data_IF_254922860957
#
_entry.id   IF_254922860957
#
_cell.length_a   1.000
_cell.length_b   1.000
_cell.length_c   1.000
_cell.angle_alpha   90.00
_cell.angle_beta   90.00
_cell.angle_gamma   90.00
#
_symmetry.space_group_name_H-M   'P 1'
#
loop_
_entity.id
_entity.type
_entity.pdbx_description
1 polymer ?
#
# COMPACT_ATOMS: atom_id res chain seq x y z
N UNK A 1 -8.42 -0.15 -1.06
CA UNK A 1 -10.05 -0.67 0.08
C UNK A 1 -10.59 0.48 -0.56
N UNK A 2 -11.88 0.57 -1.44
CA UNK A 2 -12.80 1.56 -1.38
C UNK A 2 -13.67 1.43 -0.53
N UNK A 3 -13.80 -0.02 0.19
CA UNK A 3 -15.23 -0.64 0.28
C UNK A 3 -15.04 -0.62 2.36
N UNK A 4 -15.98 -0.52 3.03
CA UNK A 4 -16.04 -1.30 4.28
C UNK A 4 -15.94 -2.52 4.73
N UNK A 5 -15.75 -2.54 5.47
CA UNK A 5 -16.12 -4.49 5.77
C UNK A 5 -16.57 -4.41 7.14
N UNK A 6 -17.50 -5.48 7.38
CA UNK A 6 -18.09 -5.72 8.60
C UNK A 6 -17.59 -7.00 8.99
N UNK A 7 -17.10 -7.64 10.40
CA UNK A 7 -17.16 -8.48 10.90
C UNK A 7 -17.85 -8.68 12.05
N UNK A 8 -18.84 -9.74 12.02
CA UNK A 8 -19.58 -9.95 13.85
C UNK A 8 -19.20 -11.57 13.60
N UNK A 9 -19.17 -11.53 15.17
CA UNK A 9 -18.96 -12.60 15.76
C UNK A 9 -20.22 -12.50 16.57
N UNK A 10 -20.81 -13.93 16.39
CA UNK A 10 -21.97 -14.19 17.08
C UNK A 10 -21.95 -15.92 17.94
N UNK A 11 -22.71 -15.60 18.82
CA UNK A 11 -23.03 -17.23 19.93
C UNK A 11 -23.79 -18.06 18.85
N UNK A 12 -24.72 -17.40 17.87
CA UNK A 12 -25.44 -17.80 16.76
C UNK A 12 -25.33 -17.88 15.38
N UNK A 13 -25.71 -18.62 14.52
CA UNK A 13 -25.53 -18.17 13.33
C UNK A 13 -26.74 -17.11 12.40
N UNK A 14 -26.09 -16.15 11.73
CA UNK A 14 -26.45 -15.02 11.56
C UNK A 14 -27.39 -15.18 10.23
N UNK A 15 -28.88 -15.38 10.40
CA UNK A 15 -29.77 -15.65 8.95
C UNK A 15 -30.53 -14.02 8.62
N UNK A 16 -29.64 -13.53 7.20
CA UNK A 16 -30.32 -12.40 7.23
C UNK A 16 -31.55 -12.21 6.61
N UNK A 17 -32.43 -13.44 6.27
CA UNK A 17 -33.52 -13.06 5.67
C UNK A 17 -34.82 -13.49 7.37
N UNK A 18 -34.19 -13.70 8.53
CA UNK A 18 -34.66 -13.35 9.66
C UNK A 18 -34.08 -11.75 10.37
N UNK A 19 -35.13 -11.73 10.95
CA UNK A 19 -35.04 -10.75 12.50
C UNK A 19 -34.43 -11.22 13.40
N UNK A 20 -33.47 -11.28 14.17
CA UNK A 20 -32.76 -11.72 15.36
C UNK A 20 -32.21 -10.59 16.18
N UNK A 21 -33.11 -9.92 16.99
CA UNK A 21 -33.33 -9.32 17.91
C UNK A 21 -32.31 -9.67 19.40
N UNK A 22 -32.26 -10.48 19.31
CA UNK A 22 -31.84 -11.19 20.69
C UNK A 22 -30.40 -11.63 20.30
N UNK A 23 -29.87 -11.27 19.14
CA UNK A 23 -28.53 -12.35 18.81
C UNK A 23 -27.71 -11.17 19.84
N UNK A 24 -26.23 -11.98 20.24
CA UNK A 24 -25.21 -11.43 20.94
C UNK A 24 -23.84 -11.61 19.89
N UNK A 25 -23.72 -10.24 19.89
CA UNK A 25 -22.83 -10.24 18.56
C UNK A 25 -21.73 -9.11 19.04
N UNK A 26 -20.91 -9.40 19.11
CA UNK A 26 -19.07 -8.42 19.09
C UNK A 26 -19.05 -7.62 17.26
N UNK A 27 -19.31 -7.09 16.77
CA UNK A 27 -19.28 -5.79 16.32
C UNK A 27 -18.06 -5.20 15.75
N UNK A 28 -17.56 -5.99 14.62
CA UNK A 28 -15.97 -5.01 14.21
C UNK A 28 -16.37 -4.67 12.79
N UNK A 29 -16.21 -3.27 12.92
CA UNK A 29 -16.38 -2.59 11.61
C UNK A 29 -14.80 -1.72 11.21
N UNK A 30 -14.58 -1.83 9.93
CA UNK A 30 -13.81 -1.64 9.36
C UNK A 30 -14.23 -0.55 8.22
N UNK A 31 -14.02 1.06 8.90
CA UNK A 31 -14.02 1.65 7.33
C UNK A 31 -13.89 1.63 6.08
N UNK A 32 -14.68 2.51 5.19
CA UNK A 32 -13.85 2.38 4.11
C UNK A 32 -12.61 3.60 4.08
N UNK A 33 -11.39 3.69 3.56
CA UNK A 33 -9.86 4.50 3.65
C UNK A 33 -11.33 5.79 2.94
N UNK A 34 -10.48 7.15 3.59
CA UNK A 34 -11.12 7.67 3.11
C UNK A 34 -10.46 8.45 1.62
N UNK A 35 -11.86 9.06 0.85
CA UNK A 35 -11.03 9.28 -0.36
C UNK A 35 -10.87 10.58 -0.64
N UNK A 36 -9.47 11.14 -0.92
CA UNK A 36 -9.02 11.86 -0.85
C UNK A 36 -8.92 13.33 -2.18
N UNK A 37 -10.21 13.12 -2.70
CA UNK A 37 -11.59 13.24 -3.85
C UNK A 37 -12.26 14.02 -3.66
N UNK A 38 -13.20 13.00 -2.42
CA UNK A 38 -14.15 13.57 -2.27
C UNK A 38 -14.98 15.76 -1.56
N UNK A 39 -15.43 15.99 -2.47
CA UNK A 39 -15.79 17.64 -1.74
C UNK A 39 -16.85 17.40 -0.69
N UNK A 40 -17.14 16.44 -0.32
CA UNK A 40 -18.25 16.19 0.77
C UNK A 40 -17.39 15.24 1.82
N UNK A 41 -16.35 16.26 2.68
CA UNK A 41 -16.12 15.12 3.50
C UNK A 41 -16.77 14.58 4.62
N UNK A 42 -17.19 13.27 4.83
CA UNK A 42 -17.89 12.86 5.58
C UNK A 42 -16.60 11.69 6.06
N UNK A 43 -16.31 11.85 7.26
CA UNK A 43 -15.45 10.70 7.74
C UNK A 43 -16.25 9.85 8.48
N UNK A 44 -16.04 8.92 7.85
CA UNK A 44 -16.17 6.98 8.38
C UNK A 44 -15.14 6.96 9.76
N UNK A 45 -15.60 6.11 10.41
CA UNK A 45 -15.69 5.34 11.77
C UNK A 45 -14.99 4.08 11.50
N UNK A 46 -13.89 3.18 11.88
CA UNK A 46 -13.62 1.99 11.98
C UNK A 46 -14.15 1.77 13.60
N UNK A 47 -14.51 0.31 14.22
CA UNK A 47 -14.83 0.51 15.44
C UNK A 47 -15.46 -0.67 16.23
N UNK A 48 -15.73 -0.86 17.53
CA UNK A 48 -15.79 -2.47 17.87
C UNK A 48 -17.19 -1.82 18.64
N UNK A 49 -18.07 -2.70 18.39
CA UNK A 49 -19.62 -2.53 19.51
C UNK A 49 -20.08 -3.90 20.01
N UNK A 50 -21.37 -4.03 20.50
CA UNK A 50 -21.98 -4.60 20.97
C UNK A 50 -23.45 -4.26 20.36
N UNK A 51 -24.44 -4.84 19.89
CA UNK A 51 -26.18 -5.05 19.48
C UNK A 51 -26.54 -5.55 18.27
N UNK A 52 -27.33 -5.43 17.99
CA UNK A 52 -27.83 -5.64 16.45
C UNK A 52 -27.23 -5.70 15.46
N UNK A 53 -27.06 -7.26 14.56
CA UNK A 53 -26.47 -6.95 13.58
C UNK A 53 -26.90 -6.32 12.23
N UNK A 54 -26.28 -5.48 11.60
CA UNK A 54 -26.43 -4.36 10.38
C UNK A 54 -27.00 -2.95 10.98
N UNK A 55 -27.23 -2.58 12.50
CA UNK A 55 -28.16 -0.97 12.88
C UNK A 55 -27.10 -0.30 12.37
N UNK A 56 -25.54 -0.77 11.73
CA UNK A 56 -24.24 0.05 11.54
C UNK A 56 -24.82 1.77 11.55
N UNK A 57 -25.99 1.78 10.94
CA UNK A 57 -26.31 3.27 10.83
C UNK A 57 -26.46 3.83 12.11
N UNK A 58 -27.36 3.32 12.85
CA UNK A 58 -27.64 3.84 14.10
C UNK A 58 -26.30 4.10 15.19
N UNK A 59 -25.73 2.92 14.65
CA UNK A 59 -24.19 2.67 15.93
C UNK A 59 -23.39 3.78 15.86
N UNK A 60 -23.22 4.25 14.32
CA UNK A 60 -22.60 5.29 14.07
C UNK A 60 -22.64 6.77 14.63
N UNK A 61 -23.63 6.38 15.32
CA UNK A 61 -24.10 7.72 16.22
C UNK A 61 -24.07 7.77 17.83
N UNK A 62 -23.24 6.34 18.29
CA UNK A 62 -23.32 5.70 19.36
C UNK A 62 -21.91 6.23 19.95
N UNK A 63 -20.80 6.25 19.11
CA UNK A 63 -19.40 6.24 19.22
C UNK A 63 -18.27 5.98 19.73
N UNK A 64 -19.49 4.57 20.90
CA UNK A 64 -18.27 4.07 22.03
C UNK A 64 -17.17 3.43 21.25
N UNK A 65 -16.08 3.25 21.31
CA UNK A 65 -14.72 2.92 20.78
C UNK A 65 -14.53 2.55 19.45
N UNK A 66 -14.78 4.18 19.18
CA UNK A 66 -14.34 4.11 17.57
C UNK A 66 -13.25 5.19 17.02
N UNK A 67 -12.48 4.83 16.13
CA UNK A 67 -11.19 5.90 15.59
C UNK A 67 -11.81 5.98 14.28
N UNK A 68 -11.64 7.65 14.44
CA UNK A 68 -12.08 8.51 12.41
C UNK A 68 -11.32 7.05 11.35
N UNK A 69 -11.57 7.00 10.61
CA UNK A 69 -10.93 6.33 9.13
C UNK A 69 -9.88 7.25 8.78
N UNK A 70 -9.64 8.30 8.52
CA UNK A 70 -8.15 9.32 8.42
C UNK A 70 -7.56 8.80 9.97
N UNK A 71 -7.32 8.81 10.83
CA UNK A 71 -7.00 8.57 11.57
C UNK A 71 -6.63 6.79 11.74
N UNK A 72 -7.28 6.05 11.62
CA UNK A 72 -7.11 4.39 11.37
C UNK A 72 -6.51 4.27 10.71
N UNK A 73 -6.46 4.84 9.10
CA UNK A 73 -5.76 4.17 7.53
C UNK A 73 -4.85 4.85 7.64
N UNK A 74 -4.28 6.44 8.78
CA UNK A 74 -2.83 6.91 8.43
C UNK A 74 -1.48 5.75 8.24
N UNK A 75 -1.06 6.54 7.14
CA UNK A 75 0.26 5.69 7.00
C UNK A 75 0.06 4.49 6.39
N UNK A 76 -0.78 3.67 6.19
CA UNK A 76 -1.37 2.61 5.35
C UNK A 76 -0.52 3.26 4.06
N UNK A 77 -0.11 2.31 3.20
CA UNK A 77 0.41 2.20 1.89
C UNK A 77 -1.02 1.93 0.80
N UNK A 78 -0.99 2.87 0.13
CA UNK A 78 -2.25 2.18 -0.91
C UNK A 78 -2.22 1.96 -1.81
N UNK A 79 -1.07 1.22 -2.45
CA UNK A 79 -0.92 -0.36 -3.35
C UNK A 79 -0.49 -1.28 -2.56
N UNK A 80 -0.73 -1.62 -1.25
CA UNK A 80 -0.48 -2.79 -0.83
C UNK A 80 -1.77 -3.29 -0.09
N UNK A 81 -1.98 -4.74 0.06
CA UNK A 81 -2.60 -5.49 0.78
C UNK A 81 -2.88 -4.62 2.23
N UNK A 82 -3.91 -4.34 2.80
CA UNK A 82 -4.54 -4.18 4.20
C UNK A 82 -4.60 -5.21 5.27
N UNK A 83 -3.60 -5.48 5.95
CA UNK A 83 -4.51 -6.46 6.87
C UNK A 83 -4.59 -6.11 8.38
N UNK A 84 -5.27 -6.40 8.68
CA UNK A 84 -5.71 -6.26 10.05
C UNK A 84 -6.42 -7.34 10.96
N UNK A 85 -6.18 -6.86 12.27
CA UNK A 85 -6.00 -8.36 13.37
C UNK A 85 -7.31 -7.64 14.25
N UNK A 86 -8.10 -8.59 14.60
CA UNK A 86 -9.08 -8.77 15.42
C UNK A 86 -8.81 -9.71 16.31
N UNK A 87 -8.28 -9.22 17.65
CA UNK A 87 -7.70 -10.08 18.66
C UNK A 87 -9.00 -10.34 19.68
N UNK A 88 -8.93 -10.90 20.29
CA UNK A 88 -10.13 -11.79 21.32
C UNK A 88 -9.67 -12.22 22.31
N UNK A 89 -9.97 -11.78 23.39
CA UNK A 89 -9.03 -12.27 24.96
C UNK A 89 -10.03 -12.51 25.66
N UNK A 90 -10.95 -13.89 25.32
CA UNK A 90 -11.81 -14.38 26.20
C UNK A 90 -11.96 -14.52 27.53
N UNK A 91 -10.79 -14.96 28.10
CA UNK A 91 -11.13 -14.66 29.56
C UNK A 91 -10.99 -13.24 30.58
N UNK A 92 -10.10 -12.26 29.79
CA UNK A 92 -10.26 -10.75 29.89
C UNK A 92 -11.96 -10.24 29.59
N UNK A 93 -12.65 -11.21 28.44
CA UNK A 93 -13.60 -10.03 27.86
C UNK A 93 -13.07 -8.58 27.58
N UNK A 94 -11.70 -8.92 26.36
CA UNK A 94 -11.33 -7.60 25.87
C UNK A 94 -11.44 -8.23 24.37
N UNK A 95 -11.93 -7.26 23.50
CA UNK A 95 -11.34 -7.03 22.04
C UNK A 95 -10.65 -6.29 21.85
N UNK A 96 -9.68 -6.47 20.89
CA UNK A 96 -8.79 -5.18 19.55
C UNK A 96 -8.62 -5.70 18.26
N UNK A 97 -9.58 -4.21 17.47
CA UNK A 97 -8.68 -4.51 16.28
C UNK A 97 -7.62 -3.44 15.88
N UNK A 98 -6.72 -4.14 15.15
CA UNK A 98 -5.18 -3.55 14.82
C UNK A 98 -5.14 -3.46 13.51
N UNK A 99 -3.86 -2.68 13.39
CA UNK A 99 -3.64 -3.00 11.50
C UNK A 99 -2.37 -4.45 11.83
N UNK A 100 -2.29 -5.28 10.72
CA UNK A 100 -1.13 -5.66 10.88
C UNK A 100 -0.09 -6.33 9.77
N UNK A 101 0.13 -6.82 9.66
CA UNK A 101 1.50 -6.83 8.19
C UNK A 101 2.43 -6.06 8.42
N UNK A 102 2.52 -5.71 7.28
CA UNK A 102 3.83 -4.48 6.87
C UNK A 102 2.98 -3.33 7.34
N UNK A 103 1.72 -2.92 6.92
CA UNK A 103 0.94 -1.81 7.52
C UNK A 103 1.30 -1.50 9.07
N UNK A 104 1.08 -2.71 9.91
CA UNK A 104 2.16 -2.22 11.70
C UNK A 104 2.88 -1.65 11.85
N UNK A 105 4.34 -1.39 10.77
CA UNK A 105 5.44 -1.02 11.22
C UNK A 105 4.70 1.02 11.60
N UNK A 106 3.72 1.16 10.35
CA UNK A 106 3.41 2.81 10.34
C UNK A 106 3.21 3.33 11.02
N UNK A 107 2.18 2.24 11.62
CA UNK A 107 1.11 2.94 12.79
C UNK A 107 0.30 1.68 13.70
N UNK A 108 0.71 2.06 14.95
CA UNK A 108 0.48 1.01 15.83
C UNK A 108 -1.07 1.09 16.40
N UNK A 109 -2.08 2.02 15.63
CA UNK A 109 -3.35 2.67 16.09
C UNK A 109 -4.28 0.72 16.43
N UNK A 110 -4.53 1.13 17.65
CA UNK A 110 -5.43 0.09 18.19
C UNK A 110 -6.64 0.33 18.75
N UNK A 111 -7.69 -0.24 18.64
CA UNK A 111 -9.31 0.03 19.02
C UNK A 111 -9.16 -1.21 20.01
N UNK A 112 -9.59 -1.11 21.33
CA UNK A 112 -9.88 -1.85 22.67
C UNK A 112 -11.01 -1.59 23.13
N UNK A 113 -12.03 -2.39 23.06
CA UNK A 113 -13.29 -2.37 23.92
C UNK A 113 -13.03 -3.92 24.90
N UNK A 114 -13.91 -3.24 26.22
CA UNK A 114 -13.82 -4.25 27.18
C UNK A 114 -15.33 -3.93 27.01
N UNK A 115 -15.86 -5.73 27.59
CA UNK A 115 -17.60 -6.51 27.27
C UNK A 115 -17.40 -7.00 28.60
N UNK A 116 -18.08 -7.25 29.38
CA UNK A 116 -18.97 -7.56 30.39
C UNK A 116 -19.56 -9.09 30.14
N UNK A 117 -19.45 -9.82 31.01
CA UNK A 117 -19.65 -11.48 30.60
C UNK A 117 -21.52 -10.85 30.16
N UNK A 118 -22.14 -10.26 31.47
CA UNK A 118 -23.24 -9.13 31.33
C UNK A 118 -24.43 -9.10 30.26
N UNK A 119 -23.11 -8.59 29.36
CA UNK A 119 -23.61 -7.72 27.96
C UNK A 119 -23.70 -8.81 26.99
N UNK A 120 -21.97 -9.29 26.94
CA UNK A 120 -21.86 -10.04 25.65
C UNK A 120 -20.32 -11.02 25.97
N UNK A 121 -20.55 -12.17 26.33
CA UNK A 121 -19.83 -12.68 26.55
C UNK A 121 -19.04 -13.63 25.94
N UNK A 122 -17.57 -13.21 25.35
CA UNK A 122 -16.69 -13.42 24.34
C UNK A 122 -16.16 -14.72 24.39
N UNK A 123 -16.56 -15.44 25.76
CA UNK A 123 -16.39 -17.13 25.24
C UNK A 123 -17.15 -18.20 24.75
N UNK A 124 -18.61 -17.26 24.82
CA UNK A 124 -19.73 -17.97 23.61
C UNK A 124 -19.56 -17.89 21.93
N UNK A 125 -19.24 -16.55 21.68
CA UNK A 125 -19.08 -16.88 20.25
C UNK A 125 -18.38 -17.76 19.04
N UNK A 126 -19.15 -18.35 18.77
CA UNK A 126 -19.01 -19.66 17.64
C UNK A 126 -18.94 -19.21 16.47
N UNK A 127 -19.46 -18.50 16.11
CA UNK A 127 -19.70 -18.10 14.28
C UNK A 127 -19.12 -16.91 13.78
N UNK A 128 -18.88 -16.84 12.65
CA UNK A 128 -17.93 -15.46 12.21
C UNK A 128 -18.98 -15.12 10.94
N UNK A 129 -19.81 -14.08 10.69
CA UNK A 129 -20.21 -13.50 9.68
C UNK A 129 -19.44 -12.04 8.97
N UNK A 130 -19.04 -12.67 7.58
CA UNK A 130 -18.39 -11.60 6.83
C UNK A 130 -18.95 -10.40 5.91
N UNK A 131 -19.57 -8.75 6.02
CA UNK A 131 -19.81 -8.57 5.12
C UNK A 131 -19.06 -7.75 4.74
N UNK A 132 -19.36 -7.11 3.43
CA UNK A 132 -18.47 -5.88 2.57
C UNK A 132 -19.23 -4.24 2.55
N UNK A 133 -20.41 -4.18 3.22
CA UNK A 133 -21.20 -3.26 3.21
C UNK A 133 -21.71 -3.09 1.83
N UNK A 134 -21.80 -1.94 1.84
CA UNK A 134 -22.79 -1.39 0.11
C UNK A 134 -21.52 -1.52 -1.02
N UNK A 135 -20.29 -1.83 -1.03
CA UNK A 135 -19.43 -2.17 -1.96
C UNK A 135 -18.83 -3.57 -2.35
N UNK A 136 -18.46 -3.75 -3.62
CA UNK A 136 -17.72 -5.32 -3.53
C UNK A 136 -16.14 -5.04 -2.98
N UNK A 137 -16.19 -5.57 -1.84
CA UNK A 137 -14.29 -6.03 -0.85
C UNK A 137 -14.31 -7.10 -1.40
N UNK A 138 -12.92 -7.64 -1.94
CA UNK A 138 -12.21 -8.72 -2.13
C UNK A 138 -11.67 -8.83 -0.83
N UNK A 139 -11.78 -10.14 0.46
CA UNK A 139 -11.59 -10.36 0.91
C UNK A 139 -10.28 -11.81 0.11
N UNK A 140 -8.97 -11.46 0.58
CA UNK A 140 -8.15 -12.64 -0.12
C UNK A 140 -7.89 -13.75 0.78
N UNK A 141 -7.43 -13.71 2.10
CA UNK A 141 -6.95 -14.29 3.10
C UNK A 141 -7.80 -13.99 4.44
N UNK A 142 -9.05 -14.81 4.71
CA UNK A 142 -9.34 -14.66 6.31
C UNK A 142 -8.82 -15.84 6.74
N UNK A 143 -7.96 -15.68 7.99
CA UNK A 143 -7.38 -16.48 8.99
C UNK A 143 -8.19 -16.28 9.88
N UNK A 144 -8.31 -17.26 10.89
CA UNK A 144 -9.17 -17.43 12.31
C UNK A 144 -7.99 -18.88 12.95
N UNK A 145 -7.45 -18.05 13.81
CA UNK A 145 -6.71 -18.69 14.47
C UNK A 145 -7.04 -18.49 16.36
N UNK A 146 -6.78 -19.49 16.98
CA UNK A 146 -6.31 -19.55 18.43
C UNK A 146 -5.34 -19.08 18.94
N UNK A 147 -4.19 -19.61 17.88
CA UNK A 147 -2.94 -19.23 18.64
C UNK A 147 -2.29 -17.68 17.72
N UNK A 148 -1.14 -17.38 18.31
CA UNK A 148 -0.68 -15.99 17.60
C UNK A 148 0.15 -16.51 16.85
N UNK A 149 -0.53 -15.46 15.88
CA UNK A 149 0.43 -16.18 14.14
C UNK A 149 1.54 -15.19 14.11
N UNK A 150 2.75 -15.18 14.58
CA UNK A 150 4.04 -14.18 14.46
C UNK A 150 4.10 -13.92 13.05
N UNK A 151 3.99 -14.48 11.90
CA UNK A 151 4.05 -14.46 10.48
C UNK A 151 3.23 -12.81 10.04
N UNK A 152 1.99 -12.73 10.85
CA UNK A 152 1.54 -11.45 10.49
C UNK A 152 1.72 -10.24 11.40
N UNK A 153 2.86 -10.70 12.19
CA UNK A 153 3.55 -9.21 13.18
C UNK A 153 4.84 -9.09 12.44
N UNK A 154 5.21 -8.73 11.34
CA UNK A 154 6.80 -8.02 11.12
C UNK A 154 7.15 -7.00 12.77
N UNK A 155 7.50 -7.07 13.40
CA UNK A 155 8.18 -6.40 14.66
C UNK A 155 9.75 -6.84 14.24
N UNK A 156 10.03 -5.28 14.23
CA UNK A 156 11.24 -4.83 14.18
C UNK A 156 12.02 -5.14 15.59
N UNK A 157 11.25 -5.50 16.27
CA UNK A 157 11.90 -6.00 17.70
C UNK A 157 11.86 -7.28 17.69
N UNK A 158 13.48 -7.64 17.32
CA UNK A 158 14.03 -8.89 17.60
C UNK A 158 13.84 -9.50 18.86
N UNK A 159 13.80 -8.20 20.15
CA UNK A 159 13.76 -8.99 21.45
C UNK A 159 12.02 -9.74 21.43
N UNK A 160 11.45 -9.76 20.84
CA UNK A 160 10.15 -10.30 20.59
C UNK A 160 10.61 -11.78 20.67
N UNK A 161 11.28 -11.83 19.24
CA UNK A 161 11.69 -13.20 18.85
C UNK A 161 12.27 -14.53 19.78
N UNK A 162 13.11 -13.72 20.89
CA UNK A 162 14.03 -14.37 21.50
C UNK A 162 13.25 -14.92 22.96
N UNK A 163 11.97 -14.18 23.32
CA UNK A 163 11.47 -15.00 24.73
C UNK A 163 10.76 -16.37 24.22
N UNK A 164 10.45 -17.02 23.28
CA UNK A 164 9.97 -18.00 22.81
C UNK A 164 10.45 -19.87 23.14
N UNK A 165 12.07 -19.28 23.44
CA UNK A 165 12.69 -20.28 23.46
C UNK A 165 13.15 -21.04 24.96
N UNK A 166 12.41 -21.55 25.71
CA UNK A 166 12.34 -21.98 27.29
C UNK A 166 13.86 -22.80 27.05
N UNK A 167 14.57 -22.39 27.70
CA UNK A 167 15.77 -23.59 27.59
C UNK A 167 15.78 -24.13 28.87
N UNK A 168 16.08 -25.02 29.46
CA UNK A 168 16.40 -26.41 30.28
C UNK A 168 17.19 -24.91 31.30
N UNK A 169 16.43 -24.89 32.56
CA UNK A 169 17.28 -24.30 33.91
C UNK A 169 17.57 -25.57 34.18
N UNK A 170 19.07 -25.79 34.22
CA UNK A 170 20.05 -26.84 35.24
C UNK A 170 19.88 -25.77 36.04
N UNK A 171 19.45 -26.15 37.49
CA UNK A 171 19.25 -26.00 39.30
C UNK A 171 20.96 -26.23 39.10
N UNK A 172 21.56 -25.17 39.21
CA UNK A 172 23.04 -25.48 40.44
C UNK A 172 22.94 -24.77 41.99
N UNK A 173 22.92 -25.62 42.78
CA UNK A 173 23.14 -25.76 44.42
C UNK A 173 23.49 -24.53 44.15
N UNK A 174 23.64 -23.84 45.93
CA UNK A 174 24.56 -23.24 46.87
C UNK A 174 25.92 -23.04 46.14
N UNK A 175 26.54 -21.72 46.54
CA UNK A 175 27.32 -20.99 48.13
C UNK A 175 27.69 -19.65 48.34
N UNK A 176 27.67 -19.50 49.72
CA UNK A 176 27.89 -18.06 49.96
C UNK A 176 29.01 -16.97 49.51
N UNK A 177 28.62 -15.95 49.98
CA UNK A 177 29.29 -14.97 50.73
C UNK A 177 30.43 -13.85 49.43
N UNK A 178 30.73 -13.29 49.69
CA UNK A 178 31.39 -11.54 49.66
C UNK A 178 31.02 -10.68 48.60
N UNK A 179 30.71 -9.46 48.67
CA UNK A 179 30.16 -8.09 47.82
C UNK A 179 32.03 -7.78 48.08
N UNK A 180 32.14 -7.54 46.86
CA UNK A 180 33.46 -6.35 46.92
C UNK A 180 33.16 -4.50 46.47
N UNK A 181 33.41 -3.76 47.28
CA UNK A 181 33.18 -2.56 47.06
C UNK A 181 33.76 -1.77 45.63
N UNK A 182 33.38 -1.61 44.54
CA UNK A 182 33.53 -1.08 43.64
C UNK A 182 33.74 0.69 43.86
N UNK A 183 35.39 0.64 43.72
CA UNK A 183 35.97 2.59 43.64
C UNK A 183 35.39 2.83 42.38
N UNK A 184 35.09 3.91 43.00
CA UNK A 184 35.03 5.21 41.42
C UNK A 184 36.03 5.48 41.03
N UNK A 185 37.15 5.90 39.84
CA UNK A 185 38.00 6.82 39.32
C UNK A 185 37.48 7.89 39.81
N UNK A 186 38.28 9.05 40.46
CA UNK A 186 38.13 10.27 40.22
C UNK A 186 38.82 10.89 39.19
N UNK A 187 38.70 11.55 38.14
CA UNK A 187 39.08 12.15 37.44
C UNK A 187 39.50 13.67 36.90
N UNK A 188 40.89 13.83 36.56
CA UNK A 188 41.26 15.23 37.22
C UNK A 188 40.44 16.60 36.67
N UNK A 189 40.51 17.57 37.18
CA UNK A 189 39.94 19.00 36.90
C UNK A 189 41.30 19.46 36.30
N UNK A 190 41.10 20.17 35.36
CA UNK A 190 41.98 20.81 34.84
C UNK A 190 42.17 20.43 33.32
N UNK A 191 41.19 21.40 32.48
CA UNK A 191 41.26 21.35 30.92
C UNK A 191 39.96 22.66 30.53
N UNK A 192 40.79 23.63 29.82
CA UNK A 192 39.79 24.68 29.26
C UNK A 192 38.58 24.92 28.53
N UNK A 193 37.96 25.37 29.01
CA UNK A 193 36.14 25.56 28.16
C UNK A 193 36.11 25.55 26.67
N UNK A 194 37.25 25.50 25.79
CA UNK A 194 36.89 25.76 24.86
C UNK A 194 37.04 24.69 23.88
N UNK A 195 37.69 23.56 24.51
CA UNK A 195 37.83 22.27 24.26
C UNK A 195 36.62 21.15 24.41
N UNK A 196 35.99 21.71 25.51
CA UNK A 196 34.88 20.90 25.67
C UNK A 196 33.10 21.03 24.73
N UNK A 197 33.58 22.86 24.23
CA UNK A 197 32.67 22.85 23.19
C UNK A 197 32.65 22.50 21.76
N UNK A 198 33.80 22.11 20.96
CA UNK A 198 34.07 21.54 20.26
C UNK A 198 33.67 19.40 20.48
N UNK A 199 33.55 19.05 21.50
CA UNK A 199 33.64 17.67 21.91
C UNK A 199 32.37 17.75 22.08
N UNK A 200 31.57 18.74 22.98
CA UNK A 200 29.50 18.74 23.04
C UNK A 200 29.12 18.93 21.47
N UNK A 201 29.88 19.91 20.85
CA UNK A 201 29.21 19.50 19.43
C UNK A 201 29.31 18.06 18.44
N UNK A 202 30.78 17.85 18.68
CA UNK A 202 30.64 16.32 18.07
C UNK A 202 29.70 15.19 18.79
N UNK A 203 29.44 14.96 19.53
CA UNK A 203 28.63 14.13 20.27
C UNK A 203 27.22 14.90 20.17
N UNK A 204 26.54 15.85 20.01
CA UNK A 204 25.39 16.30 19.93
C UNK A 204 24.81 16.07 18.40
N UNK A 205 25.58 15.45 17.55
CA UNK A 205 25.24 15.51 16.26
C UNK A 205 25.10 13.86 16.10
N UNK A 206 26.24 12.92 16.67
CA UNK A 206 25.76 11.47 17.04
C UNK A 206 24.22 11.07 17.30
N UNK A 207 23.63 11.73 18.37
CA UNK A 207 22.63 11.36 18.65
C UNK A 207 21.15 12.18 18.98
N UNK A 208 21.22 12.36 17.73
CA UNK A 208 20.03 13.33 17.31
C UNK A 208 19.55 14.47 18.24
N UNK A 209 19.78 15.38 18.90
CA UNK A 209 18.90 15.97 19.95
C UNK A 209 18.84 17.20 19.32
N UNK A 210 17.96 18.00 19.50
CA UNK A 210 17.04 19.18 18.90
C UNK A 210 18.13 20.48 19.54
N UNK A 211 17.36 21.91 19.05
CA UNK A 211 18.45 23.16 19.60
C UNK A 211 18.13 23.39 21.22
N UNK A 212 16.97 22.56 21.59
CA UNK A 212 16.35 22.74 23.05
C UNK A 212 17.57 21.12 24.05
N UNK A 213 17.72 20.31 23.82
CA UNK A 213 19.07 19.26 23.60
C UNK A 213 18.21 18.34 24.17
N UNK A 214 16.42 18.07 23.85
CA UNK A 214 15.75 16.50 24.00
C UNK A 214 15.88 16.00 22.69
N UNK A 215 16.34 14.44 23.09
CA UNK A 215 16.61 13.63 22.54
C UNK A 215 15.49 13.48 21.30
N UNK A 216 15.91 13.55 19.73
CA UNK A 216 14.69 13.02 18.96
C UNK A 216 15.13 11.99 18.74
N UNK A 217 14.11 10.84 18.33
CA UNK A 217 14.29 9.57 17.73
C UNK A 217 14.51 9.65 16.55
N UNK A 218 14.78 8.39 15.72
CA UNK A 218 15.40 8.40 14.90
C UNK A 218 13.36 7.83 14.23
N UNK A 219 13.34 8.35 13.12
CA UNK A 219 12.01 8.05 12.30
C UNK A 219 12.00 6.52 12.26
N UNK A 220 10.87 6.16 12.44
CA UNK A 220 10.40 5.14 12.50
C UNK A 220 9.98 5.05 11.09
N UNK A 221 9.86 5.80 10.38
CA UNK A 221 9.22 5.59 8.74
C UNK A 221 10.81 5.30 7.86
N UNK A 222 10.38 4.12 6.89
CA UNK A 222 10.78 4.36 6.08
C UNK A 222 12.63 5.50 5.65
N UNK A 223 13.40 5.22 5.16
CA UNK A 223 14.25 6.10 4.31
C UNK A 223 13.50 7.31 3.21
N UNK A 224 12.46 7.07 3.34
CA UNK A 224 11.70 7.10 2.20
C UNK A 224 10.34 7.81 2.63
N UNK A 225 10.71 8.24 3.71
CA UNK A 225 9.02 9.03 4.64
C UNK A 225 8.91 10.54 3.82
N UNK A 226 7.49 10.39 2.76
CA UNK A 226 6.51 10.99 2.50
C UNK A 226 6.52 12.18 3.72
N UNK A 227 6.65 12.31 4.92
CA UNK A 227 6.49 13.43 5.76
C UNK A 227 7.84 14.14 6.38
N UNK A 228 8.89 13.81 5.44
CA UNK A 228 10.01 14.20 5.89
C UNK A 228 10.43 15.96 5.38
N UNK A 229 9.40 16.14 4.64
CA UNK A 229 8.95 18.14 4.29
C UNK A 229 8.10 18.38 5.51
N UNK A 230 7.16 17.70 6.48
CA UNK A 230 6.29 18.44 7.35
C UNK A 230 7.13 18.83 8.61
N UNK A 231 6.61 20.12 8.82
CA UNK A 231 7.85 20.58 10.32
C UNK A 231 7.38 20.01 11.45
N UNK A 232 6.32 19.69 11.46
CA UNK A 232 5.71 18.51 12.67
C UNK A 232 6.17 17.01 12.75
N UNK A 233 6.97 16.48 11.86
CA UNK A 233 7.29 15.56 11.70
C UNK A 233 8.69 15.42 12.13
N UNK A 234 9.08 16.45 11.44
CA UNK A 234 10.85 16.91 11.31
C UNK A 234 11.38 16.95 12.63
N UNK A 235 9.90 17.50 13.67
CA UNK A 235 10.36 18.09 15.25
C UNK A 235 10.54 17.25 15.93
N UNK A 236 9.81 15.56 15.65
CA UNK A 236 9.47 14.59 16.47
C UNK A 236 10.25 13.50 16.13
N UNK A 237 10.46 13.10 14.74
CA UNK A 237 11.51 12.49 14.14
C UNK A 237 12.98 13.20 13.14
N UNK A 238 13.90 12.36 13.14
CA UNK A 238 15.31 12.70 12.88
C UNK A 238 15.19 11.62 11.46
N UNK A 239 15.30 12.45 10.36
CA UNK A 239 15.42 11.65 8.97
C UNK A 239 16.61 12.02 8.24
N UNK A 240 17.59 11.27 7.99
CA UNK A 240 19.05 11.86 7.40
C UNK A 240 18.82 12.47 6.04
N UNK A 241 19.58 13.16 6.13
CA UNK A 241 19.73 14.44 4.88
C UNK A 241 19.79 13.81 3.49
N UNK A 242 18.80 13.93 2.52
CA UNK A 242 18.73 12.91 1.22
C UNK A 242 20.31 13.45 0.30
N UNK A 243 20.77 13.98 0.89
CA UNK A 243 22.61 14.51 0.12
C UNK A 243 23.77 14.21 1.08
N UNK A 244 23.34 13.68 2.16
CA UNK A 244 24.44 13.52 3.21
C UNK A 244 25.54 14.42 2.87
N UNK A 245 26.80 13.77 2.71
CA UNK A 245 27.77 14.75 2.44
C UNK A 245 27.96 15.88 1.27
N UNK A 246 27.35 15.32 0.83
CA UNK A 246 26.87 16.67 -0.46
C UNK A 246 26.12 17.38 -0.32
N UNK A 247 25.33 17.74 0.48
CA UNK A 247 24.10 18.61 1.08
C UNK A 247 25.16 19.67 1.16
N UNK A 248 24.78 21.17 0.23
CA UNK A 248 25.02 22.31 0.04
C UNK A 248 24.51 23.22 1.33
N UNK A 249 23.19 23.05 1.67
CA UNK A 249 22.57 23.42 2.93
C UNK A 249 22.96 22.77 4.36
N UNK A 250 23.96 22.26 4.83
CA UNK A 250 24.37 21.94 6.18
C UNK A 250 24.28 22.54 7.26
N UNK A 251 24.13 23.98 6.90
CA UNK A 251 24.44 24.84 8.21
C UNK A 251 23.04 25.43 8.76
N UNK A 252 21.88 25.27 7.41
CA UNK A 252 20.91 25.55 7.25
C UNK A 252 19.79 24.41 7.64
N UNK A 253 20.21 23.22 7.31
CA UNK A 253 19.98 22.08 7.42
C UNK A 253 20.02 21.28 8.43
N UNK A 254 20.75 21.99 9.79
CA UNK A 254 21.77 21.22 10.87
C UNK A 254 20.56 20.38 11.78
N UNK A 255 19.38 20.50 11.28
CA UNK A 255 18.46 19.27 12.22
C UNK A 255 18.46 18.15 11.51
N UNK A 256 18.83 17.87 10.41
CA UNK A 256 19.29 16.44 9.19
C UNK A 256 20.65 15.83 10.01
N UNK A 257 20.91 14.39 9.87
CA UNK A 257 22.50 14.07 9.64
C UNK A 257 22.74 13.90 8.34
N UNK A 258 24.17 14.92 8.25
CA UNK A 258 24.31 14.86 7.07
C UNK A 258 25.81 13.53 6.73
N UNK A 259 25.38 12.48 7.42
CA UNK A 259 26.84 11.54 6.96
C UNK A 259 26.06 10.92 6.30
N UNK A 260 27.69 10.51 5.43
CA UNK A 260 27.48 9.34 4.12
C UNK A 260 26.67 8.08 4.91
N UNK A 261 26.36 7.39 4.05
CA UNK A 261 25.59 6.32 3.90
C UNK A 261 26.83 5.21 4.02
N UNK A 262 26.59 4.18 4.68
CA UNK A 262 28.12 3.38 4.76
C UNK A 262 28.07 2.26 3.80
N UNK A 263 27.70 3.05 2.78
CA UNK A 263 27.84 1.80 1.62
C UNK A 263 29.26 1.99 0.42
N UNK A 264 29.37 1.46 -0.52
CA UNK A 264 30.82 1.33 -1.33
C UNK A 264 30.10 2.74 -2.25
N UNK A 265 31.45 3.62 -2.75
CA UNK A 265 30.94 4.27 -3.84
C UNK A 265 31.05 3.41 -5.23
N UNK A 266 30.36 4.10 -6.20
CA UNK A 266 30.13 3.39 -7.27
C UNK A 266 31.24 3.32 -8.32
N UNK A 267 32.33 2.29 -8.94
CA UNK A 267 33.23 2.54 -9.14
C UNK A 267 33.46 3.29 -11.18
N UNK A 268 32.11 3.24 -11.07
CA UNK A 268 31.80 4.27 -12.42
C UNK A 268 31.62 5.18 -12.45
N UNK A 269 31.74 6.31 -10.85
CA UNK A 269 31.55 7.18 -11.04
C UNK A 269 30.37 8.18 -11.58
N UNK A 270 30.96 9.13 -12.46
CA UNK A 270 29.84 9.88 -13.35
C UNK A 270 28.98 9.76 -14.59
N UNK A 271 29.59 7.91 -14.96
CA UNK A 271 29.48 7.86 -16.18
C UNK A 271 28.59 6.10 -16.11
N UNK A 272 28.15 6.17 -14.34
CA UNK A 272 26.94 4.16 -14.17
C UNK A 272 26.11 4.84 -15.49
N UNK A 273 25.81 3.81 -15.79
CA UNK A 273 24.56 3.68 -16.78
C UNK A 273 23.44 2.88 -15.92
N UNK A 274 23.79 2.35 -14.75
CA UNK A 274 22.43 1.98 -13.60
C UNK A 274 22.29 2.94 -12.60
N UNK A 275 22.51 4.56 -13.10
CA UNK A 275 22.13 5.37 -12.58
C UNK A 275 20.20 5.47 -12.27
N UNK A 276 19.43 4.69 -13.03
CA UNK A 276 18.20 4.87 -13.00
C UNK A 276 17.71 3.54 -12.13
N UNK A 277 18.56 2.43 -12.01
CA UNK A 277 18.31 1.49 -11.14
C UNK A 277 18.63 1.85 -9.11
N UNK A 278 16.86 1.28 -9.24
CA UNK A 278 16.83 1.66 -7.38
C UNK A 278 17.62 0.76 -6.68
N UNK A 279 17.74 -0.48 -7.18
CA UNK A 279 19.15 -1.59 -6.54
C UNK A 279 20.09 -1.35 -6.31
N UNK A 280 20.69 -0.87 -7.15
CA UNK A 280 22.34 -0.02 -7.69
C UNK A 280 22.16 0.98 -6.79
N UNK A 281 21.47 2.30 -6.36
CA UNK A 281 21.19 3.30 -6.05
C UNK A 281 21.39 2.77 -4.28
N UNK A 282 20.86 1.60 -3.88
CA UNK A 282 20.14 1.25 -2.47
C UNK A 282 21.58 0.64 -2.56
N UNK A 283 22.54 0.22 -3.07
CA UNK A 283 24.15 -0.63 -2.97
C UNK A 283 25.02 -0.05 -3.50
N UNK A 284 25.36 1.08 -3.99
CA UNK A 284 26.23 2.01 -3.92
C UNK A 284 26.22 3.86 -3.94
N UNK A 285 26.73 4.55 -3.58
CA UNK A 285 26.72 6.03 -3.03
C UNK A 285 27.66 6.45 -4.80
N UNK A 286 26.59 7.37 -5.31
CA UNK A 286 27.11 8.27 -6.42
C UNK A 286 27.46 9.62 -6.03
N UNK A 287 28.97 10.44 -6.12
CA UNK A 287 29.26 11.78 -5.89
C UNK A 287 28.14 13.07 -6.38
N UNK A 288 27.41 12.87 -7.42
CA UNK A 288 26.69 14.21 -7.94
C UNK A 288 25.33 13.60 -7.32
N UNK A 289 24.66 12.74 -6.87
CA UNK A 289 23.36 11.94 -6.52
C UNK A 289 23.36 11.78 -4.82
N UNK A 290 21.88 12.05 -5.23
CA UNK A 290 21.32 12.10 -3.47
C UNK A 290 21.74 10.56 -2.96
N UNK A 291 22.43 10.23 -1.99
CA UNK A 291 22.37 9.65 -1.04
C UNK A 291 21.14 8.21 -0.92
N UNK A 292 19.80 9.44 -1.08
CA UNK A 292 18.34 8.83 -0.55
C UNK A 292 17.32 8.91 -1.67
N UNK A 293 16.81 8.74 -1.97
CA UNK A 293 15.37 8.61 -3.19
C UNK A 293 14.21 9.87 -2.18
N UNK A 294 14.33 10.85 -2.97
CA UNK A 294 13.08 11.41 -2.80
C UNK A 294 12.02 11.03 -2.91
N UNK A 295 10.98 10.65 -2.48
CA UNK A 295 9.86 10.67 -2.42
C UNK A 295 8.76 11.33 -3.70
N UNK A 296 8.46 10.83 -4.97
CA UNK A 296 8.30 11.89 -5.81
C UNK A 296 6.50 12.27 -5.40
N UNK A 297 6.98 14.20 -5.74
CA UNK A 297 5.26 14.58 -5.35
C UNK A 297 4.50 13.98 -6.87
N UNK A 298 4.57 13.64 -7.73
CA UNK A 298 3.78 13.21 -8.49
C UNK A 298 3.17 11.99 -8.43
N UNK A 299 3.53 11.00 -7.20
CA UNK A 299 3.42 9.69 -7.55
C UNK A 299 3.65 8.84 -8.93
N UNK A 300 3.36 7.46 -8.65
CA UNK A 300 3.11 6.87 -9.82
C UNK A 300 3.03 7.41 -11.20
N UNK A 301 2.67 9.07 -11.33
CA UNK A 301 1.94 9.24 -12.61
C UNK A 301 3.34 9.24 -13.64
N UNK A 302 3.28 8.50 -14.55
CA UNK A 302 4.62 8.11 -15.49
C UNK A 302 4.70 9.24 -16.99
N UNK A 303 4.05 10.18 -16.99
CA UNK A 303 4.07 10.50 -18.01
C UNK A 303 4.89 11.49 -18.50
N UNK A 304 6.39 11.79 -17.87
CA UNK A 304 7.01 12.31 -18.39
C UNK A 304 8.42 12.70 -16.95
N UNK A 305 9.05 12.00 -17.40
CA UNK A 305 10.65 12.15 -16.17
C UNK A 305 11.46 11.90 -16.62
N UNK A 306 12.07 13.10 -16.99
CA UNK A 306 13.72 13.09 -17.53
C UNK A 306 14.51 12.24 -16.35
N UNK A 307 15.76 11.81 -17.12
CA UNK A 307 16.99 10.81 -16.46
C UNK A 307 17.28 11.65 -15.40
N UNK A 308 17.33 13.28 -15.02
CA UNK A 308 17.45 13.73 -13.76
C UNK A 308 16.70 13.34 -12.88
N UNK A 309 15.11 13.56 -13.30
CA UNK A 309 14.51 13.23 -12.09
C UNK A 309 14.12 11.37 -11.58
N UNK A 310 14.04 10.92 -12.17
CA UNK A 310 14.25 9.28 -12.28
C UNK A 310 15.38 8.88 -11.34
N UNK A 311 16.94 10.12 -11.49
CA UNK A 311 17.71 9.69 -10.23
C UNK A 311 17.37 10.14 -9.09
N UNK A 312 16.74 10.94 -8.84
CA UNK A 312 16.51 11.83 -7.80
C UNK A 312 15.22 11.39 -7.01
N UNK A 313 14.59 10.78 -7.72
CA UNK A 313 12.63 10.86 -7.12
C UNK A 313 12.41 9.01 -6.93
N UNK A 314 11.93 8.48 -6.12
CA UNK A 314 10.91 7.58 -6.07
C UNK A 314 9.55 7.60 -6.47
N UNK A 315 9.75 6.40 -7.58
CA UNK A 315 8.15 6.56 -7.62
C UNK A 315 7.32 5.17 -7.18
N UNK A 316 7.70 5.03 -5.80
CA UNK A 316 6.77 3.85 -5.43
C UNK A 316 7.26 1.73 -5.87
N UNK A 317 8.71 2.12 -6.28
CA UNK A 317 9.63 1.18 -6.48
C UNK A 317 10.05 0.54 -5.22
N UNK A 318 9.73 -0.62 -5.07
CA UNK A 318 10.08 -1.48 -3.89
C UNK A 318 11.74 -1.90 -4.15
N UNK A 319 12.57 -1.43 -3.15
CA UNK A 319 13.71 -2.16 -3.57
C UNK A 319 14.00 -3.27 -2.99
N UNK A 320 14.08 -4.81 -2.75
CA UNK A 320 13.86 -5.64 -2.29
C UNK A 320 15.58 -5.97 -2.12
N UNK A 321 16.63 -5.55 -0.88
CA UNK A 321 17.66 -6.32 -1.62
C UNK A 321 17.41 -7.80 -0.82
N UNK A 322 18.30 -8.65 -1.65
CA UNK A 322 17.72 -9.98 -1.22
C UNK A 322 19.17 -10.30 -0.31
N UNK A 323 19.34 -11.40 0.78
CA UNK A 323 20.42 -11.65 1.54
C UNK A 323 21.65 -12.14 0.79
N UNK A 324 22.08 -12.52 -0.42
CA UNK A 324 22.69 -12.67 -1.33
C UNK A 324 23.33 -11.44 -1.93
N UNK A 325 22.39 -10.31 -2.26
CA UNK A 325 22.68 -9.11 -2.91
C UNK A 325 23.93 -8.63 -1.94
N UNK A 326 23.68 -8.96 0.34
CA UNK A 326 24.54 -8.24 0.80
C UNK A 326 26.19 -9.24 1.03
N UNK A 327 26.20 -10.02 0.44
CA UNK A 327 27.34 -11.40 0.68
C UNK A 327 28.15 -11.13 -0.43
N UNK A 328 27.98 -10.45 -1.66
CA UNK A 328 28.61 -10.42 -2.56
C UNK A 328 30.32 -9.47 -2.76
N UNK A 329 30.02 -8.54 -1.68
CA UNK A 329 31.20 -7.74 -0.92
C UNK A 329 31.88 -8.32 0.17
N UNK A 330 31.68 -9.50 0.38
CA UNK A 330 32.82 -10.08 1.24
C UNK A 330 33.76 -11.52 1.05
N UNK A 331 33.35 -11.65 -0.47
CA UNK A 331 34.19 -13.06 -1.00
C UNK A 331 35.38 -12.68 -2.53
N UNK A 332 35.67 -11.82 -2.22
CA UNK A 332 36.47 -11.99 -3.37
C UNK A 332 38.13 -11.26 -2.76
N UNK A 333 38.44 -12.21 -1.97
CA UNK A 333 40.22 -13.04 -1.72
C UNK A 333 39.97 -14.27 -1.31
N UNK A 334 39.63 -15.34 -2.45
CA UNK A 334 40.60 -16.33 -2.41
C UNK A 334 40.14 -17.16 -3.62
N UNK A 335 40.81 -17.29 -4.74
CA UNK A 335 40.28 -18.43 -5.60
C UNK A 335 42.35 -19.34 -5.97
N UNK A 336 42.66 -20.56 -5.14
CA UNK A 336 42.82 -21.78 -6.06
C UNK A 336 42.20 -23.13 -5.13
N UNK A 337 41.27 -24.17 -5.46
CA UNK A 337 41.70 -25.25 -5.33
C UNK A 337 40.81 -25.53 -5.98
N UNK A 338 40.98 -26.80 -7.10
CA UNK A 338 40.57 -27.61 -7.77
C UNK A 338 39.90 -29.21 -7.17
N UNK A 339 38.90 -29.57 -7.17
CA UNK A 339 37.85 -30.87 -7.24
C UNK A 339 36.68 -30.82 -7.59
N UNK A 340 35.80 -31.48 -8.13
CA UNK A 340 36.06 -32.92 -8.76
C UNK A 340 35.07 -33.59 -9.14
N UNK A 341 34.11 -33.94 -9.87
CA UNK A 341 32.94 -34.99 -10.33
C UNK A 341 31.72 -35.53 -8.95
N UNK A 342 30.83 -35.04 -8.66
CA UNK A 342 29.85 -36.16 -9.02
C UNK A 342 28.13 -35.34 -8.90
N UNK A 343 27.53 -34.66 -9.60
CA UNK A 343 25.98 -34.31 -9.40
C UNK A 343 25.67 -33.67 -10.62
N UNK A 344 25.06 -35.54 -11.55
CA UNK A 344 24.59 -35.33 -12.94
C UNK A 344 23.12 -35.83 -12.43
N UNK A 345 21.99 -36.01 -12.22
CA UNK A 345 20.78 -36.65 -12.52
C UNK A 345 19.32 -35.52 -11.54
N UNK A 346 19.94 -34.97 -10.42
CA UNK A 346 18.64 -33.93 -10.03
C UNK A 346 18.46 -33.11 -10.50
N UNK A 347 19.22 -32.69 -11.60
CA UNK A 347 19.04 -31.16 -12.22
C UNK A 347 17.86 -31.63 -13.51
N UNK A 348 17.69 -32.28 -13.73
CA UNK A 348 16.85 -32.41 -14.99
C UNK A 348 15.37 -32.27 -14.91
N UNK A 349 14.83 -32.23 -13.59
CA UNK A 349 13.68 -32.10 -13.63
C UNK A 349 13.47 -30.63 -12.86
N UNK A 350 14.19 -29.77 -12.55
CA UNK A 350 14.05 -28.93 -12.33
C UNK A 350 14.45 -27.06 -13.66
N UNK A 351 14.31 -27.91 -14.97
CA UNK A 351 14.65 -27.27 -16.31
C UNK A 351 13.27 -27.03 -17.33
N UNK A 352 12.24 -27.18 -16.53
CA UNK A 352 10.72 -27.50 -17.54
C UNK A 352 10.43 -25.96 -17.43
N UNK A 353 10.71 -24.87 -16.75
CA UNK A 353 9.92 -23.78 -16.89
C UNK A 353 10.74 -22.39 -16.62
N UNK A 354 11.74 -22.69 -17.82
CA UNK A 354 12.96 -21.63 -18.13
C UNK A 354 12.27 -21.50 -20.05
N UNK A 355 11.46 -21.42 -20.71
CA UNK A 355 11.40 -21.27 -21.67
C UNK A 355 10.83 -19.78 -21.96
N UNK A 356 11.47 -19.46 -23.20
CA UNK A 356 11.76 -18.12 -23.21
C UNK A 356 10.57 -17.42 -23.88
N UNK A 357 9.47 -16.28 -23.55
CA UNK A 357 8.38 -16.02 -24.31
C UNK A 357 8.59 -15.50 -25.45
N UNK A 358 7.65 -16.07 -26.36
CA UNK A 358 7.81 -16.52 -28.26
C UNK A 358 7.59 -14.54 -28.63
N UNK A 359 8.38 -13.67 -29.06
CA UNK A 359 8.13 -12.74 -29.53
C UNK A 359 7.13 -12.46 -30.38
N UNK A 360 6.11 -13.30 -30.97
CA UNK A 360 5.20 -13.25 -32.00
C UNK A 360 3.88 -13.72 -31.25
N UNK A 361 4.00 -13.97 -30.21
CA UNK A 361 2.77 -14.38 -29.10
C UNK A 361 2.14 -15.75 -29.65
N UNK A 362 1.04 -15.35 -29.25
CA UNK A 362 -0.25 -16.25 -30.09
C UNK A 362 -0.43 -16.10 -31.94
N UNK A 363 0.45 -15.62 -32.20
CA UNK A 363 0.45 -15.27 -33.76
C UNK A 363 1.84 -15.75 -34.51
N UNK A 364 2.20 -16.67 -34.02
CA UNK A 364 3.58 -17.49 -33.96
C UNK A 364 3.54 -18.54 -34.83
N UNK A 365 3.73 -18.20 -36.45
CA UNK A 365 3.49 -19.75 -37.77
C UNK A 365 4.05 -20.65 -37.21
N UNK A 366 4.65 -20.68 -36.02
CA UNK A 366 5.68 -22.14 -35.86
C UNK A 366 5.10 -22.37 -34.52
N UNK A 367 4.45 -22.23 -33.91
CA UNK A 367 3.54 -22.53 -32.81
C UNK A 367 3.38 -24.49 -33.05
N UNK A 368 3.27 -24.71 -33.61
CA UNK A 368 2.99 -26.39 -33.77
C UNK A 368 4.30 -26.89 -34.13
N UNK A 369 4.99 -26.31 -34.19
CA UNK A 369 6.84 -26.95 -34.68
C UNK A 369 7.27 -27.30 -33.08
N UNK A 370 7.84 -28.52 -33.13
CA UNK A 370 7.96 -28.95 -31.72
C UNK A 370 9.27 -28.37 -31.17
N UNK A 371 10.21 -28.51 -32.01
CA UNK A 371 11.73 -27.97 -32.06
C UNK A 371 11.54 -26.25 -31.43
N UNK A 372 10.45 -25.63 -31.94
CA UNK A 372 10.40 -24.03 -31.59
C UNK A 372 9.60 -24.21 -30.35
N UNK A 373 8.53 -25.10 -29.87
CA UNK A 373 8.02 -24.85 -28.64
C UNK A 373 8.93 -25.36 -27.43
N UNK A 374 10.16 -26.53 -27.70
CA UNK A 374 10.95 -26.62 -26.72
C UNK A 374 11.68 -25.76 -26.22
N UNK A 375 11.31 -24.88 -26.87
CA UNK A 375 12.64 -23.03 -26.48
C UNK A 375 11.53 -21.83 -26.51
N UNK A 376 10.68 -21.57 -26.64
CA UNK A 376 9.66 -20.84 -26.54
C UNK A 376 8.55 -20.94 -25.74
N UNK A 377 8.08 -20.09 -24.76
CA UNK A 377 6.35 -20.22 -25.00
C UNK A 377 6.08 -19.35 -25.41
N UNK A 378 3.87 -19.90 -25.48
CA UNK A 378 3.14 -18.81 -26.21
C UNK A 378 1.66 -18.87 -24.84
N UNK A 379 1.13 -17.36 -24.80
CA UNK A 379 0.20 -17.04 -24.30
C UNK A 379 -1.32 -18.33 -23.74
N UNK A 380 -1.11 -19.22 -24.71
CA UNK A 380 -2.09 -20.58 -24.39
C UNK A 380 -1.55 -21.56 -23.92
N UNK A 381 -0.25 -21.73 -23.39
CA UNK A 381 0.18 -23.10 -22.90
C UNK A 381 -0.13 -23.78 -21.54
N UNK A 382 -1.14 -22.66 -20.76
CA UNK A 382 -1.73 -23.53 -19.56
C UNK A 382 -2.98 -23.58 -19.74
N UNK A 383 -3.43 -24.20 -19.77
CA UNK A 383 -4.64 -25.09 -19.37
C UNK A 383 -4.67 -26.27 -19.38
N UNK A 384 -5.11 -26.99 -18.17
CA UNK A 384 -5.29 -28.38 -17.72
C UNK A 384 -6.41 -29.14 -18.42
N UNK A 385 -6.11 -30.41 -19.35
CA UNK A 385 -6.71 -31.23 -20.02
C UNK A 385 -6.82 -30.75 -21.48
N UNK A 386 -6.43 -31.60 -22.42
CA UNK A 386 -6.84 -32.07 -23.45
C UNK A 386 -6.62 -33.94 -23.32
N UNK A 387 -7.41 -34.56 -22.89
CA UNK A 387 -7.58 -36.04 -23.38
C UNK A 387 -8.23 -35.94 -25.13
N UNK A 388 -7.52 -36.68 -25.93
CA UNK A 388 -7.73 -37.67 -27.23
C UNK A 388 -8.94 -36.97 -28.02
N UNK A 389 -9.15 -36.65 -28.94
CA UNK A 389 -9.95 -36.97 -29.83
C UNK A 389 -9.60 -37.36 -31.30
N UNK A 390 -9.62 -38.74 -31.68
CA UNK A 390 -9.28 -39.10 -33.23
C UNK A 390 -10.81 -39.32 -34.25
N UNK A 391 -10.48 -38.76 -35.37
CA UNK A 391 -11.43 -39.02 -36.30
C UNK A 391 -12.65 -39.06 -36.55
N UNK A 392 -13.08 -38.50 -37.54
CA UNK A 392 -14.05 -38.32 -38.47
C UNK A 392 -15.48 -37.76 -38.30
N UNK A 393 -15.76 -36.95 -39.80
CA UNK A 393 -17.25 -36.27 -39.77
C UNK A 393 -17.19 -35.67 -40.91
N UNK A 394 -17.18 -35.79 -42.45
CA UNK A 394 -17.43 -34.87 -43.39
C UNK A 394 -18.44 -34.46 -43.66
N UNK A 395 -18.98 -32.81 -44.15
CA UNK A 395 -19.93 -32.29 -43.90
C UNK A 395 -19.43 -31.00 -44.88
N UNK A 396 -19.87 -31.45 -46.18
CA UNK A 396 -19.72 -30.02 -47.37
C UNK A 396 -19.69 -28.77 -47.48
N UNK A 397 -18.76 -28.09 -47.88
CA UNK A 397 -19.22 -26.43 -48.19
C UNK A 397 -20.03 -26.71 -49.41
N UNK A 398 -21.02 -25.51 -49.66
CA UNK A 398 -21.94 -24.82 -50.41
C UNK A 398 -21.54 -23.75 -50.04
N UNK A 399 -20.69 -23.14 -51.18
CA UNK A 399 -21.14 -21.44 -51.33
C UNK A 399 -22.14 -21.18 -52.27
N UNK A 400 -22.97 -20.13 -52.15
CA UNK A 400 -23.86 -19.41 -52.78
C UNK A 400 -23.80 -17.96 -52.78
N UNK A 401 -24.06 -17.13 -53.29
CA UNK A 401 -23.67 -15.58 -53.87
C UNK A 401 -24.66 -14.66 -52.88
N UNK A 402 -25.25 -13.60 -52.44
CA UNK A 402 -25.52 -12.45 -52.47
C UNK A 402 -26.28 -12.23 -52.03
N UNK A 403 -26.63 -11.26 -51.14
CA UNK A 403 -27.59 -9.66 -51.55
C UNK A 403 -26.98 -8.33 -50.29
N UNK A 404 -26.96 -7.36 -50.46
CA UNK A 404 -27.18 -6.26 -49.89
C UNK A 404 -28.18 -5.87 -49.46
N UNK A 405 -27.77 -5.23 -48.42
CA UNK A 405 -29.00 -4.61 -47.16
C UNK A 405 -28.02 -3.59 -46.31
N UNK A 406 -27.85 -2.14 -46.54
CA UNK A 406 -27.81 -0.89 -46.16
C UNK A 406 -28.23 -0.73 -44.64
N UNK A 407 -27.93 -1.33 -43.45
CA UNK A 407 -28.16 -0.98 -42.16
C UNK A 407 -27.80 0.82 -41.94
N UNK A 408 -28.83 1.93 -41.11
CA UNK A 408 -28.74 3.29 -40.59
C UNK A 408 -27.72 3.27 -39.43
N UNK A 409 -26.73 4.41 -39.79
CA UNK A 409 -25.48 4.73 -39.35
C UNK A 409 -26.30 5.33 -37.69
N UNK A 410 -25.71 4.89 -36.52
CA UNK A 410 -26.39 5.46 -35.27
C UNK A 410 -25.55 6.77 -34.83
N UNK A 411 -26.58 7.95 -34.96
CA UNK A 411 -25.47 8.78 -34.55
C UNK A 411 -24.98 8.81 -33.31
N UNK A 412 -23.59 8.96 -32.55
CA UNK A 412 -22.99 8.46 -31.51
C UNK A 412 -23.01 9.82 -31.23
N UNK A 413 -23.47 10.30 -29.98
CA UNK A 413 -23.75 12.02 -29.28
C UNK A 413 -22.92 12.32 -29.19
N UNK A 414 -21.99 13.31 -29.38
CA UNK A 414 -20.29 13.73 -28.74
C UNK A 414 -20.91 14.74 -27.83
N UNK A 415 -19.67 14.54 -26.74
CA UNK A 415 -19.57 14.90 -25.40
C UNK A 415 -18.87 16.41 -25.60
N UNK A 416 -19.63 16.96 -24.47
CA UNK A 416 -19.65 18.68 -24.65
C UNK A 416 -18.17 19.11 -24.40
N UNK A 417 -17.26 19.63 -25.13
CA UNK A 417 -16.24 19.95 -24.60
C UNK A 417 -15.56 20.91 -23.67
N UNK A 418 -15.17 20.40 -22.61
CA UNK A 418 -14.89 21.36 -21.61
C UNK A 418 -14.41 22.59 -21.48
N UNK A 419 -12.99 22.95 -21.74
CA UNK A 419 -12.94 24.36 -23.13
C UNK A 419 -14.04 24.91 -23.51
N UNK A 420 -15.27 24.50 -24.08
CA UNK A 420 -15.89 25.24 -24.94
C UNK A 420 -15.42 26.06 -25.84
N UNK A 421 -15.79 27.67 -26.52
CA UNK A 421 -15.69 28.07 -27.36
C UNK A 421 -13.82 28.22 -27.44
N UNK A 422 -13.12 28.28 -26.00
CA UNK A 422 -11.99 28.51 -26.04
C UNK A 422 -10.60 27.12 -26.08
N UNK A 423 -11.59 26.16 -26.82
CA UNK A 423 -10.21 25.25 -27.15
C UNK A 423 -9.34 25.49 -28.15
N UNK A 424 -8.19 25.73 -28.06
CA UNK A 424 -7.08 26.29 -28.58
C UNK A 424 -6.42 25.59 -30.26
N UNK A 425 -7.22 24.66 -29.86
CA UNK A 425 -6.65 23.49 -30.93
C UNK A 425 -8.12 23.07 -31.94
N UNK A 426 -8.79 24.05 -32.74
CA UNK A 426 -10.01 23.87 -33.45
C UNK A 426 -10.05 22.83 -34.22
N UNK A 427 -8.63 22.61 -34.89
CA UNK A 427 -8.00 21.70 -36.17
C UNK A 427 -8.06 20.58 -35.57
N UNK A 428 -7.81 20.02 -34.80
CA UNK A 428 -7.73 18.77 -34.25
C UNK A 428 -9.11 17.70 -34.60
N UNK A 429 -9.45 17.45 -35.61
CA UNK A 429 -10.39 16.51 -36.51
C UNK A 429 -10.77 15.20 -35.21
N UNK A 430 -10.12 14.62 -34.84
CA UNK A 430 -10.05 13.42 -33.62
C UNK A 430 -10.55 14.10 -32.33
N UNK A 431 -10.18 15.78 -31.99
CA UNK A 431 -11.31 15.85 -30.76
C UNK A 431 -12.27 16.44 -30.87
N UNK A 432 -12.25 17.12 -32.47
CA UNK A 432 -13.95 17.66 -33.06
C UNK A 432 -15.04 16.95 -33.16
N UNK A 433 -14.09 15.45 -33.67
CA UNK A 433 -14.83 13.84 -34.05
C UNK A 433 -16.00 13.57 -32.44
N UNK A 434 -15.09 13.35 -31.35
CA UNK A 434 -15.71 13.46 -30.00
C UNK A 434 -16.11 14.00 -29.00
N UNK A 435 -15.49 15.74 -29.50
CA UNK A 435 -16.86 16.67 -28.39
C UNK A 435 -16.88 17.73 -29.14
N UNK A 436 -18.12 18.01 -28.54
CA UNK A 436 -18.96 19.11 -29.20
C UNK A 436 -18.54 20.42 -28.84
N UNK A 437 -18.41 21.58 -29.38
CA UNK A 437 -18.33 22.93 -29.28
C UNK A 437 -19.99 23.87 -29.32
N UNK A 438 -19.51 24.93 -28.83
CA UNK A 438 -21.02 26.39 -28.84
C UNK A 438 -20.78 26.84 -29.95
N UNK A 439 -21.51 26.73 -30.86
CA UNK A 439 -21.56 27.10 -32.21
C UNK A 439 -21.59 25.86 -33.20
N UNK A 440 -21.35 25.07 -33.09
CA UNK A 440 -21.19 23.73 -34.12
C UNK A 440 -22.97 24.01 -34.94
N UNK A 441 -22.94 24.54 -36.14
CA UNK A 441 -24.14 24.35 -37.12
C UNK A 441 -24.98 23.32 -36.94
N UNK A 442 -24.75 22.04 -35.92
CA UNK A 442 -25.26 21.07 -35.38
C UNK A 442 -26.43 21.20 -34.46
N UNK A 443 -26.04 22.15 -33.87
CA UNK A 443 -26.55 22.30 -31.90
C UNK A 443 -27.83 22.87 -32.34
N UNK A 444 -28.99 23.50 -33.65
CA UNK A 444 -29.68 24.15 -33.36
C UNK A 444 -31.09 23.36 -32.95
N UNK A 445 -31.10 23.25 -31.78
CA UNK A 445 -32.10 22.50 -30.76
C UNK A 445 -32.28 23.42 -29.12
N UNK A 446 -32.92 24.51 -29.57
CA UNK A 446 -33.33 25.48 -28.62
C UNK A 446 -33.55 24.56 -27.13
N UNK A 447 -32.56 24.45 -26.11
CA UNK A 447 -33.28 24.44 -24.70
C UNK A 447 -32.91 25.67 -23.91
N UNK A 448 -33.78 25.91 -23.71
CA UNK A 448 -33.09 26.94 -22.51
C UNK A 448 -32.73 26.73 -21.07
N UNK A 449 -31.64 26.14 -20.90
CA UNK A 449 -30.69 25.80 -19.38
C UNK A 449 -30.88 27.17 -18.82
N UNK A 450 -31.24 26.80 -17.36
CA UNK A 450 -31.36 28.10 -17.12
C UNK A 450 -29.91 27.66 -15.95
N UNK A 451 -28.43 27.97 -16.51
CA UNK A 451 -27.11 27.51 -16.00
C UNK A 451 -26.47 28.06 -15.16
N UNK A 452 -27.62 29.01 -14.05
CA UNK A 452 -27.40 28.89 -12.69
C UNK A 452 -27.95 27.94 -11.81
N UNK A 453 -28.16 27.10 -12.10
CA UNK A 453 -28.90 26.07 -11.36
C UNK A 453 -28.52 24.97 -11.46
N UNK A 454 -28.02 23.66 -10.30
CA UNK A 454 -27.81 22.69 -10.43
C UNK A 454 -29.00 21.60 -10.76
N UNK A 455 -28.52 20.76 -11.64
CA UNK A 455 -29.66 19.85 -12.74
C UNK A 455 -29.92 18.70 -10.87
N UNK A 456 -31.52 18.94 -10.95
CA UNK A 456 -31.98 18.16 -9.76
C UNK A 456 -32.03 16.32 -10.49
N UNK A 457 -31.57 15.58 -9.39
CA UNK A 457 -30.80 14.47 -9.73
C UNK A 457 -31.98 13.63 -9.92
N UNK A 458 -33.33 14.08 -9.67
CA UNK A 458 -34.17 12.99 -9.71
C UNK A 458 -35.14 13.87 -11.12
N UNK A 459 -34.72 14.95 -11.74
CA UNK A 459 -35.06 15.65 -12.97
C UNK A 459 -36.70 15.68 -12.93
N UNK A 460 -37.34 15.28 -13.82
CA UNK A 460 -38.96 16.39 -13.81
C UNK A 460 -39.77 15.45 -12.87
N UNK A 461 -39.40 14.15 -12.62
CA UNK A 461 -39.86 12.82 -11.88
C UNK A 461 -39.70 13.56 -9.95
N UNK A 462 -39.04 14.47 -9.78
CA UNK A 462 -38.40 15.10 -8.45
C UNK A 462 -40.26 15.51 -7.29
N UNK A 463 -40.20 15.04 -6.77
CA UNK A 463 -41.27 15.39 -5.85
C UNK A 463 -41.21 15.93 -4.46
N UNK A 464 -39.75 16.40 -4.40
CA UNK A 464 -39.39 17.60 -3.52
C UNK A 464 -40.51 18.98 -3.28
N UNK A 465 -40.93 19.02 -2.13
CA UNK A 465 -41.73 20.42 -2.00
C UNK A 465 -41.09 21.26 -1.23
N UNK A 466 -39.87 20.89 -0.64
CA UNK A 466 -39.08 21.77 -0.03
C UNK A 466 -39.28 23.17 -0.83
N UNK A 467 -39.84 24.29 -0.27
CA UNK A 467 -39.54 25.37 -0.90
C UNK A 467 -37.96 26.00 -1.25
N UNK A 468 -36.92 25.81 -0.50
CA UNK A 468 -35.80 26.04 -0.93
C UNK A 468 -34.99 25.55 -1.92
N UNK A 469 -35.73 24.00 -2.09
CA UNK A 469 -35.58 23.26 -3.91
C UNK A 469 -35.46 23.68 -5.03
N UNK A 470 -36.50 24.34 -4.82
CA UNK A 470 -36.73 24.63 -6.60
C UNK A 470 -36.32 26.22 -7.44
N UNK A 471 -35.80 26.55 -5.91
CA UNK A 471 -34.51 28.02 -6.37
C UNK A 471 -32.96 27.67 -6.34
N UNK A 472 -32.92 26.18 -5.84
CA UNK A 472 -31.44 25.79 -5.82
C UNK A 472 -31.31 24.74 -6.97
N UNK A 473 -32.16 23.84 -7.98
CA UNK A 473 -32.12 23.06 -8.65
C UNK A 473 -32.76 23.04 -9.78
N UNK A 474 -32.77 23.11 -10.62
CA UNK A 474 -33.09 23.01 -12.40
C UNK A 474 -33.98 21.70 -12.72
N UNK A 475 -35.00 21.48 -13.14
CA UNK A 475 -36.06 20.53 -13.70
C UNK A 475 -36.01 21.03 -14.96
N UNK A 476 -35.43 20.87 -15.93
CA UNK A 476 -35.45 20.47 -17.68
C UNK A 476 -37.18 19.83 -17.29
N UNK A 477 -37.98 20.87 -18.51
CA UNK A 477 -39.29 20.21 -18.44
C UNK A 477 -40.41 19.99 -17.75
N UNK A 478 -40.40 20.22 -16.59
CA UNK A 478 -41.55 19.89 -15.49
C UNK A 478 -42.37 20.82 -15.64
N UNK A 479 -43.22 21.31 -16.59
CA UNK A 479 -44.30 22.18 -17.05
C UNK A 479 -45.21 22.92 -15.76
#
# INVERSE_FOLDING_TARGET
MYGDILVILSDEPINPAKSQPYIRCLICYIAERPSLITTNYYESYSYLNTGEPYLHGVIKMNGQHSRSSCSFHRGCSIENYLSYCLKIEKTAGQAALSHAGPNNIYRHETITCQFSKTTLDLSKLKYVHVSGGSQKVTIRNLIISCDQIFDLYPSFDRDLERGGKAFPRKKRSHSRDRSPSIKIPQLPRDKSPSMINKAVRSIRTFFGYDSDGKNIEASPCSINCLLQNSTKHIKEYCHPCPYSELCSNKEKESYLPHEARKVERCSSKNRCQKLEDPVHQAKYRHSSYPDFLIPCPNGQSRHNKTLDHRTKYLHGQQVELTCDDMNETSNKSSSKSRSGHQEKEHDRERRSDQRTMCRHGSECHDQNNAQHCSKYSHTHDHGPNHLACSSHGRIACRHDESESSSSPSRKHERIVCRHGRDYRDKNDSHHCAKYSHQGDERDRGHRNYDHNRIPCKFGEKCHDTDPHHRPKYSHPNKK
#
